data_IF_914587267813
#
_entry.id   IF_914587267813
#
_cell.length_a   1.000
_cell.length_b   1.000
_cell.length_c   1.000
_cell.angle_alpha   90.00
_cell.angle_beta   90.00
_cell.angle_gamma   90.00
#
_symmetry.space_group_name_H-M   'P 1'
#
loop_
_entity.id
_entity.type
_entity.pdbx_description
1 polymer ?
#
# COMPACT_ATOMS: atom_id res chain seq x y z
N UNK A 1 4.07 18.09 -7.45
CA UNK A 1 2.68 17.59 -6.64
C UNK A 1 2.33 16.13 -6.46
N UNK A 2 2.77 15.01 -5.37
CA UNK A 2 2.68 13.96 -5.36
C UNK A 2 1.40 13.06 -4.75
N UNK A 3 0.78 12.57 -5.80
CA UNK A 3 -0.82 11.87 -6.00
C UNK A 3 -0.93 11.20 -4.87
N UNK A 4 -0.08 10.80 -3.41
CA UNK A 4 -0.67 10.57 -2.23
C UNK A 4 -1.29 11.32 -1.33
N UNK A 5 -1.61 12.12 -1.44
CA UNK A 5 -2.27 13.09 -0.06
C UNK A 5 -4.12 12.19 0.01
N UNK A 6 -4.45 11.81 -0.74
CA UNK A 6 -5.69 10.90 0.47
C UNK A 6 -5.32 9.81 0.86
N UNK A 7 -4.63 8.78 0.68
CA UNK A 7 -4.15 7.73 1.28
C UNK A 7 -3.96 8.28 2.85
N UNK A 8 -3.04 9.13 2.77
CA UNK A 8 -2.21 10.21 4.23
C UNK A 8 -3.38 10.15 5.21
N UNK A 9 -4.20 11.30 4.00
CA UNK A 9 -5.32 12.40 4.89
C UNK A 9 -6.47 10.86 5.51
N UNK A 10 -6.42 9.96 5.10
CA UNK A 10 -7.04 8.57 5.43
C UNK A 10 -6.75 8.36 6.50
N UNK A 11 -5.17 7.71 6.04
CA UNK A 11 -4.33 7.00 8.04
C UNK A 11 -4.22 8.24 9.08
N UNK A 12 -4.12 9.34 8.41
CA UNK A 12 -4.18 10.72 9.32
C UNK A 12 -5.18 11.22 10.10
N UNK A 13 -6.58 11.00 9.51
CA UNK A 13 -7.46 11.55 9.89
C UNK A 13 -7.98 10.31 11.23
N UNK A 14 -7.43 9.07 11.19
CA UNK A 14 -8.08 8.22 12.20
C UNK A 14 -9.55 7.31 11.56
N UNK A 15 -8.91 6.33 10.80
CA UNK A 15 -9.91 5.21 10.74
C UNK A 15 -10.08 4.38 11.49
N UNK A 16 -9.39 3.76 12.22
CA UNK A 16 -9.74 3.23 13.52
C UNK A 16 -9.01 2.18 12.72
N UNK A 17 -7.81 2.00 12.29
CA UNK A 17 -7.06 0.44 11.93
C UNK A 17 -6.45 -0.42 12.66
N UNK A 18 -6.15 0.65 13.71
CA UNK A 18 -6.14 -0.42 15.49
C UNK A 18 -7.12 -1.45 15.63
N UNK A 19 -8.56 -1.03 15.85
CA UNK A 19 -9.34 -1.73 16.20
C UNK A 19 -9.85 -2.97 14.79
N UNK A 20 -9.39 -2.68 13.76
CA UNK A 20 -9.19 -3.49 12.22
C UNK A 20 -8.18 -4.64 12.74
N UNK A 21 -8.93 -5.79 12.06
CA UNK A 21 -8.26 -7.28 12.09
C UNK A 21 -7.02 -7.05 11.01
N UNK A 22 -6.81 -6.23 10.17
CA UNK A 22 -5.98 -6.58 9.02
C UNK A 22 -5.82 -5.02 8.29
N UNK A 23 -5.07 -4.13 8.35
CA UNK A 23 -4.84 -3.28 7.65
C UNK A 23 -3.41 -3.50 6.91
N UNK A 24 -3.77 -2.91 5.84
CA UNK A 24 -2.37 -2.58 5.11
C UNK A 24 -2.31 -1.96 4.13
N UNK A 25 -0.80 -1.32 3.92
CA UNK A 25 -0.59 -0.58 2.68
C UNK A 25 0.36 -0.81 2.08
N UNK A 26 -0.37 -0.58 0.98
CA UNK A 26 1.00 -1.25 -0.16
C UNK A 26 1.39 -0.04 -1.01
N UNK A 27 2.50 0.37 -0.61
CA UNK A 27 3.25 2.25 -1.59
C UNK A 27 4.62 1.69 -2.24
N UNK A 28 3.79 1.93 -3.53
CA UNK A 28 4.74 1.82 -4.54
C UNK A 28 5.76 3.15 -4.66
N UNK A 29 6.74 2.28 -5.26
CA UNK A 29 7.69 3.49 -6.20
C UNK A 29 8.95 3.08 -6.69
N UNK A 30 8.91 4.02 -7.56
CA UNK A 30 10.61 3.52 -8.02
C UNK A 30 11.60 3.17 -7.48
N UNK A 31 12.31 3.76 -6.78
CA UNK A 31 13.24 3.72 -5.54
C UNK A 31 13.59 4.29 -4.54
N UNK A 32 13.92 3.85 -3.59
CA UNK A 32 13.86 4.35 -2.26
C UNK A 32 14.14 6.11 -1.92
N UNK A 33 15.21 6.56 -3.31
CA UNK A 33 15.14 8.34 -2.76
C UNK A 33 13.74 8.98 -3.46
N UNK A 34 12.79 7.97 -4.19
CA UNK A 34 11.99 8.38 -4.73
C UNK A 34 10.26 8.13 -4.05
N UNK A 35 10.66 7.45 -2.91
CA UNK A 35 9.76 7.46 -1.58
C UNK A 35 9.36 8.44 -0.87
N UNK A 36 7.99 8.76 -0.98
CA UNK A 36 7.89 9.94 0.10
C UNK A 36 7.24 9.10 1.21
N UNK A 37 7.20 9.69 2.17
CA UNK A 37 6.78 9.67 3.31
C UNK A 37 7.50 8.53 4.40
N UNK A 38 8.27 8.22 3.96
CA UNK A 38 9.25 7.10 4.60
C UNK A 38 9.34 7.35 6.36
N UNK A 39 9.69 8.68 6.61
CA UNK A 39 9.16 8.92 7.86
C UNK A 39 8.13 8.93 8.80
N UNK A 40 7.72 8.85 8.05
CA UNK A 40 5.61 8.66 8.18
C UNK A 40 5.55 7.17 8.79
N UNK A 41 6.60 6.46 7.74
CA UNK A 41 5.95 4.70 7.78
C UNK A 41 5.67 4.31 9.25
N UNK A 42 6.69 4.85 9.99
CA UNK A 42 6.78 4.58 11.55
C UNK A 42 5.18 4.94 12.55
N UNK A 43 4.88 6.09 11.78
CA UNK A 43 3.96 6.10 12.97
C UNK A 43 3.09 6.17 12.14
N UNK A 44 2.79 5.80 10.49
CA UNK A 44 1.27 4.75 10.42
C UNK A 44 1.69 3.16 10.92
N UNK A 45 2.22 2.93 11.16
CA UNK A 45 2.65 1.44 11.97
C UNK A 45 2.19 1.21 13.38
N UNK A 46 2.41 2.54 13.87
CA UNK A 46 1.96 2.26 15.04
C UNK A 46 0.67 2.31 15.30
N UNK A 47 0.20 2.90 14.09
CA UNK A 47 -1.28 3.52 14.54
C UNK A 47 -2.23 1.85 13.52
N UNK A 48 -1.37 1.07 13.90
CA UNK A 48 -1.76 -0.24 12.98
C UNK A 48 -1.85 -0.81 11.85
N UNK A 49 -1.32 0.21 11.00
CA UNK A 49 -1.34 0.08 9.50
C UNK A 49 -0.01 -0.62 9.04
N UNK A 50 0.27 -2.49 8.53
CA UNK A 50 1.03 -2.64 8.04
C UNK A 50 1.56 -2.18 6.78
N UNK A 51 2.71 -1.31 6.78
CA UNK A 51 3.33 -1.01 5.57
C UNK A 51 4.13 -1.98 4.48
N UNK A 52 3.66 -2.08 3.48
CA UNK A 52 4.35 -2.86 2.52
C UNK A 52 4.67 -1.85 1.11
N UNK A 53 6.11 -1.77 1.71
CA UNK A 53 7.13 -1.22 0.35
C UNK A 53 7.05 -1.82 -0.43
N UNK A 54 7.04 -1.20 -1.81
CA UNK A 54 7.64 -2.35 -3.29
C UNK A 54 8.12 -1.19 -4.26
N UNK A 55 9.26 -1.45 -4.40
CA UNK A 55 10.63 -0.70 -5.26
C UNK A 55 9.91 -1.50 -7.09
N UNK A 56 9.87 -0.90 -7.99
CA UNK A 56 9.94 -1.23 -9.40
C UNK A 56 11.33 -1.44 -9.52
N UNK A 57 11.99 -0.59 -9.23
CA UNK A 57 13.46 -0.48 -9.54
C UNK A 57 14.79 -0.19 -8.32
N UNK A 58 14.91 -1.58 -7.46
CA UNK A 58 15.59 -1.98 -6.32
C UNK A 58 16.81 -1.24 -6.00
N UNK A 59 17.93 -1.34 -5.47
CA UNK A 59 19.42 -1.03 -5.39
C UNK A 59 19.48 -2.91 -4.47
N UNK A 60 20.59 -2.96 -4.35
CA UNK A 60 21.10 -4.54 -4.41
C UNK A 60 21.01 -4.67 -2.41
N UNK A 61 20.76 -3.65 -2.02
CA UNK A 61 20.41 -3.57 -0.82
C UNK A 61 18.92 -3.43 0.19
N UNK A 62 17.95 -3.80 -1.09
CA UNK A 62 16.46 -4.08 -0.88
C UNK A 62 16.28 -5.16 -0.38
N UNK A 63 15.33 -5.61 0.73
CA UNK A 63 14.72 -6.75 1.35
C UNK A 63 13.51 -6.67 1.11
N UNK A 64 13.11 -5.69 0.57
CA UNK A 64 11.54 -5.55 0.76
C UNK A 64 11.07 -6.10 -0.47
N UNK A 65 9.57 -5.88 -0.71
CA UNK A 65 8.54 -6.79 -1.64
C UNK A 65 9.74 -5.96 -3.74
N UNK A 66 9.68 -6.21 -4.31
CA UNK A 66 10.18 -6.01 -5.75
C UNK A 66 8.93 -6.15 -6.93
N UNK A 67 9.03 -4.87 -7.35
CA UNK A 67 8.43 -5.24 -8.78
C UNK A 67 7.03 -4.18 -9.05
N UNK A 68 5.61 -4.23 -8.72
CA UNK A 68 4.57 -3.35 -8.74
C UNK A 68 3.60 -3.71 -7.92
N UNK A 69 2.82 -2.87 -7.52
CA UNK A 69 1.69 -3.32 -6.34
C UNK A 69 1.26 -4.29 -6.20
N UNK A 70 0.47 -4.70 -7.59
CA UNK A 70 -0.32 -5.34 -8.04
C UNK A 70 0.57 -6.91 -7.73
N UNK A 71 1.49 -7.21 -7.90
CA UNK A 71 2.02 -8.29 -8.25
C UNK A 71 2.33 -8.49 -6.73
N UNK A 72 3.20 -7.61 -5.68
CA UNK A 72 3.29 -7.83 -4.42
C UNK A 72 1.69 -8.18 -3.55
N UNK A 73 0.45 -7.54 -4.29
CA UNK A 73 -0.77 -7.69 -3.61
C UNK A 73 -1.28 -9.03 -3.78
N UNK A 74 -1.02 -9.47 -5.29
CA UNK A 74 -1.31 -11.00 -4.98
C UNK A 74 -0.38 -11.86 -5.05
N UNK A 75 0.72 -11.75 -4.33
CA UNK A 75 1.45 -12.40 -3.43
C UNK A 75 0.82 -12.54 -2.40
N UNK A 76 0.52 -11.84 -1.77
CA UNK A 76 -0.07 -11.44 -0.51
C UNK A 76 -1.62 -12.29 -0.04
N UNK A 77 -2.17 -12.70 -1.46
CA UNK A 77 -3.36 -12.62 -1.35
C UNK A 77 -3.87 -14.18 -0.97
N UNK A 78 -3.81 -14.54 0.40
CA UNK A 78 -3.72 -16.18 1.03
C UNK A 78 -4.97 -15.47 1.60
N UNK A 79 -5.56 -14.40 2.41
CA UNK A 79 -6.68 -14.14 3.50
C UNK A 79 -7.22 -13.16 3.20
N UNK A 80 -8.56 -12.95 2.26
CA UNK A 80 -9.22 -11.81 2.30
C UNK A 80 -10.76 -12.20 1.56
N UNK A 81 -11.92 -12.34 2.67
CA UNK A 81 -13.13 -12.28 1.87
C UNK A 81 -13.38 -10.81 1.48
N UNK A 82 -13.65 -11.08 0.53
CA UNK A 82 -13.90 -9.73 -0.47
C UNK A 82 -14.80 -8.98 0.07
N UNK A 83 -16.23 -9.65 0.82
CA UNK A 83 -17.28 -8.65 1.03
C UNK A 83 -17.01 -8.12 3.04
N UNK A 84 -15.94 -8.32 3.64
CA UNK A 84 -15.82 -7.38 4.51
C UNK A 84 -13.97 -6.47 4.55
N UNK A 85 -13.66 -6.98 2.94
CA UNK A 85 -12.34 -5.89 2.31
C UNK A 85 -12.99 -4.75 1.88
N UNK A 86 -12.26 -3.34 2.55
CA UNK A 86 -12.54 -2.07 1.87
C UNK A 86 -10.75 -1.75 1.61
N UNK A 87 -11.03 -1.77 0.19
CA UNK A 87 -9.59 -1.03 -0.78
C UNK A 87 -10.00 0.41 -1.30
N UNK A 88 -9.08 1.28 -0.77
CA UNK A 88 -8.63 2.68 -1.37
C UNK A 88 -7.30 2.40 -2.19
N UNK A 89 -7.67 2.92 -3.65
CA UNK A 89 -6.67 2.54 -4.49
C UNK A 89 -6.15 4.34 -5.13
N UNK A 90 -4.98 4.54 -5.23
CA UNK A 90 -4.50 5.70 -5.11
C UNK A 90 -3.13 5.75 -6.08
N UNK A 91 -3.23 6.13 -7.54
CA UNK A 91 -2.22 5.59 -8.47
C UNK A 91 -2.22 6.07 -9.86
N UNK A 92 -1.54 6.32 -10.70
CA UNK A 92 -1.67 6.18 -12.35
C UNK A 92 -2.91 5.24 -12.66
N UNK A 93 -3.66 5.80 -13.97
CA UNK A 93 -4.76 5.21 -14.38
C UNK A 93 -4.62 3.88 -14.49
N UNK A 94 -3.41 2.99 -15.05
CA UNK A 94 -3.39 1.98 -15.64
C UNK A 94 -2.93 1.00 -14.17
N UNK A 95 -2.45 1.52 -13.23
CA UNK A 95 -2.02 0.63 -11.81
C UNK A 95 -3.52 0.51 -11.24
N UNK A 96 -4.40 1.35 -11.35
CA UNK A 96 -5.88 0.98 -10.93
C UNK A 96 -6.64 0.58 -11.60
N UNK A 97 -6.32 0.59 -13.24
CA UNK A 97 -7.85 -0.42 -13.51
C UNK A 97 -6.78 -2.05 -13.24
N UNK A 98 -5.49 -2.45 -13.42
CA UNK A 98 -4.92 -3.63 -12.88
C UNK A 98 -5.55 -4.10 -11.99
N UNK A 99 -5.57 -3.10 -10.88
CA UNK A 99 -6.08 -3.51 -8.87
C UNK A 99 -7.67 -3.98 -9.14
N UNK A 100 -8.55 -3.21 -9.76
CA UNK A 100 -10.10 -3.50 -9.98
C UNK A 100 -10.14 -5.09 -10.47
N UNK A 101 -9.49 -5.16 -11.33
CA UNK A 101 -9.59 -6.76 -11.89
C UNK A 101 -8.79 -7.78 -11.47
N UNK A 102 -8.24 -7.92 -10.33
CA UNK A 102 -8.01 -8.59 -9.27
C UNK A 102 -9.03 -9.07 -8.24
N UNK A 103 -10.17 -9.11 -8.63
CA UNK A 103 -11.81 -9.48 -7.62
C UNK A 103 -11.09 -8.41 -6.69
N UNK A 104 -11.32 -7.27 -6.28
CA UNK A 104 -12.29 -6.89 -4.93
C UNK A 104 -13.28 -7.01 -4.79
N UNK A 105 -14.57 -7.46 -5.49
CA UNK A 105 -15.36 -7.64 -5.85
C UNK A 105 -16.26 -9.06 -6.11
#
# INVERSE_FOLDING_TARGET
>A
MLFCSPIRSLIESGFGADQRSDVRLYYGATNLQRMAYQDRFKDWESSGVKVVSVLSQPNDVWQGEHGFVQAAFTRAKQIYNPLFAGAVLCGQRQMTEVCLHLNFI
#
